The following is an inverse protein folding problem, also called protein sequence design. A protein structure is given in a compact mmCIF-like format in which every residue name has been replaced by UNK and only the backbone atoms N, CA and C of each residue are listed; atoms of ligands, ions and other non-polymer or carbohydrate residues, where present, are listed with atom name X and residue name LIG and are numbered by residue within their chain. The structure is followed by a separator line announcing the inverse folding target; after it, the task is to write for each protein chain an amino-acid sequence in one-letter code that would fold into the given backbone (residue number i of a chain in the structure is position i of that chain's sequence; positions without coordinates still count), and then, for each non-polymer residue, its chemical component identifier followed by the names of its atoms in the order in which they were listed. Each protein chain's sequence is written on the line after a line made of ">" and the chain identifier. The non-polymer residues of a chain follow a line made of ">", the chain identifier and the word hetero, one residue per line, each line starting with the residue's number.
data_IF_859272224224
#
_entry.id   IF_859272224224
#
_cell.length_a   1.000
_cell.length_b   1.000
_cell.length_c   1.000
_cell.angle_alpha   90.00
_cell.angle_beta   90.00
_cell.angle_gamma   90.00
#
_symmetry.space_group_name_H-M   'P 1'
#
loop_
_entity.id
_entity.type
_entity.pdbx_description
1 polymer ?
#
# COMPACT_ATOMS: atom_id res chain seq x y z
N UNK A 1 -19.63 2.54 5.46
CA UNK A 1 -18.97 1.12 5.43
C UNK A 1 -17.98 1.63 6.66
N UNK A 2 -16.82 1.03 6.97
CA UNK A 2 -15.87 1.17 7.72
C UNK A 2 -14.75 1.38 6.98
N UNK A 3 -13.75 2.54 7.76
CA UNK A 3 -13.16 2.94 6.99
C UNK A 3 -11.93 2.28 6.95
N UNK A 4 -11.17 1.16 7.69
CA UNK A 4 -10.86 -0.07 7.14
C UNK A 4 -11.08 -0.64 5.83
N UNK A 5 -12.00 -1.16 5.85
CA UNK A 5 -12.49 -1.29 4.26
C UNK A 5 -12.91 -0.97 3.41
N UNK A 6 -13.23 0.87 3.71
CA UNK A 6 -12.91 1.73 2.23
C UNK A 6 -11.49 1.94 2.09
N UNK A 7 -10.45 1.54 2.51
CA UNK A 7 -9.26 2.04 2.74
C UNK A 7 -8.42 -0.10 1.69
N UNK A 8 -9.08 -0.58 2.77
CA UNK A 8 -8.79 -2.14 1.93
C UNK A 8 -9.35 -2.40 0.45
N UNK A 9 -9.90 -1.56 -0.04
CA UNK A 9 -10.92 -1.40 -1.32
C UNK A 9 -10.16 -0.99 -2.04
N UNK A 10 -9.70 0.44 -2.06
CA UNK A 10 -8.97 1.49 -2.22
C UNK A 10 -7.68 0.95 -3.00
N UNK A 11 -6.95 -0.17 -1.93
CA UNK A 11 -5.78 -0.72 -2.19
C UNK A 11 -5.96 -1.95 -3.14
N UNK A 12 -6.94 -2.82 -2.79
CA UNK A 12 -7.26 -3.98 -4.10
C UNK A 12 -7.30 -3.71 -5.76
N UNK A 13 -8.08 -2.28 -5.40
CA UNK A 13 -8.06 -1.74 -7.24
C UNK A 13 -6.76 -1.76 -7.71
N UNK A 14 -5.83 -1.42 -7.20
CA UNK A 14 -4.45 -1.18 -7.68
C UNK A 14 -4.10 -2.79 -8.14
N UNK A 15 -3.84 -2.74 -9.65
CA UNK A 15 -2.49 -3.71 -10.20
C UNK A 15 -1.77 -3.65 -9.51
N UNK A 16 -1.24 -3.89 -7.94
CA UNK A 16 0.59 -3.90 -8.22
C UNK A 16 1.18 -5.08 -8.10
N UNK A 17 0.78 -5.20 -9.59
CA UNK A 17 2.17 -6.96 -9.57
C UNK A 17 3.43 -6.69 -9.22
N UNK A 18 4.17 -7.55 -8.50
CA UNK A 18 5.71 -7.15 -7.92
C UNK A 18 6.64 -6.60 -9.54
N UNK A 19 7.53 -6.06 -9.36
CA UNK A 19 7.54 -4.98 -8.43
C UNK A 19 6.96 -3.48 -8.71
N UNK A 20 5.54 -3.24 -9.26
CA UNK A 20 5.02 -2.16 -9.23
C UNK A 20 3.93 -2.05 -8.56
N UNK A 21 3.84 -0.66 -7.70
CA UNK A 21 3.55 -0.11 -6.30
C UNK A 21 2.15 0.05 -6.83
N UNK A 22 1.56 0.47 -8.03
CA UNK A 22 0.72 1.09 -8.29
C UNK A 22 -0.35 2.17 -7.60
N UNK A 23 0.22 2.77 -7.22
CA UNK A 23 -0.06 4.01 -5.94
C UNK A 23 -0.67 3.47 -5.23
N UNK A 24 -0.35 2.23 -4.32
CA UNK A 24 -0.43 1.97 -3.16
C UNK A 24 -0.04 2.69 -2.11
N UNK A 25 1.19 2.86 -2.27
CA UNK A 25 2.16 3.99 -1.28
C UNK A 25 1.80 5.18 -0.96
N UNK A 26 1.62 6.18 -2.22
CA UNK A 26 0.53 7.15 -2.23
C UNK A 26 -0.58 7.44 -1.29
N UNK A 27 -1.56 6.19 -1.80
CA UNK A 27 -2.73 5.79 -1.13
C UNK A 27 -2.07 5.97 0.38
N UNK A 28 -1.64 4.71 0.90
CA UNK A 28 -1.33 5.10 2.29
C UNK A 28 -0.48 6.20 3.19
N UNK A 29 0.12 7.13 2.20
CA UNK A 29 0.70 8.41 2.43
C UNK A 29 -0.03 9.54 2.62
N UNK A 30 -1.37 9.24 1.63
CA UNK A 30 -2.61 10.89 1.65
C UNK A 30 -3.00 10.01 2.86
N UNK A 31 -3.11 9.09 3.30
CA UNK A 31 -4.20 8.91 4.05
C UNK A 31 -3.76 8.87 5.86
N UNK A 32 -2.42 8.39 6.00
CA UNK A 32 -1.52 8.68 7.36
C UNK A 32 -1.03 10.35 6.83
N UNK A 33 -0.38 10.84 6.31
CA UNK A 33 -0.09 12.45 6.70
C UNK A 33 -0.98 13.02 7.26
N UNK A 34 -2.44 13.12 7.26
CA UNK A 34 -3.31 14.48 7.86
C UNK A 34 -3.04 13.72 10.02
N UNK A 35 -2.90 12.42 9.82
CA UNK A 35 -2.78 11.73 11.37
C UNK A 35 -0.89 12.08 11.66
N UNK A 36 -0.31 13.01 11.22
CA UNK A 36 1.04 13.35 11.76
C UNK A 36 1.96 12.51 11.75
N UNK A 37 2.09 11.61 10.33
CA UNK A 37 2.94 10.97 9.98
C UNK A 37 4.00 12.16 8.99
N UNK A 38 5.19 11.29 9.24
CA UNK A 38 6.29 12.58 7.99
C UNK A 38 6.01 11.27 7.56
N UNK A 39 6.22 11.77 5.90
CA UNK A 39 6.36 10.42 4.50
C UNK A 39 7.95 10.73 4.08
N UNK A 40 8.57 9.91 4.06
CA UNK A 40 10.03 9.53 3.49
C UNK A 40 9.76 8.19 2.30
N UNK A 41 9.74 8.89 0.86
CA UNK A 41 9.71 7.52 -0.58
C UNK A 41 10.93 7.92 -0.17
N UNK A 42 11.48 5.92 -0.51
CA UNK A 42 13.05 5.90 -0.85
C UNK A 42 12.41 4.92 -1.87
N UNK A 43 13.36 5.10 -3.24
CA UNK A 43 13.43 4.28 -4.06
C UNK A 43 14.35 3.60 -4.44
N UNK A 44 14.58 2.18 -4.90
CA UNK A 44 15.74 1.92 -5.27
C UNK A 44 15.36 1.43 -6.33
N UNK A 45 16.17 1.29 -7.56
CA UNK A 45 16.11 0.24 -9.16
C UNK A 45 14.59 0.40 -8.97
N UNK A 46 13.84 -0.54 -9.15
CA UNK A 46 12.28 -0.41 -9.68
C UNK A 46 11.46 -1.09 -8.57
N UNK A 47 12.02 -0.85 -7.47
CA UNK A 47 11.27 -1.06 -6.01
C UNK A 47 10.90 0.34 -5.27
N UNK A 48 9.87 0.85 -4.95
CA UNK A 48 9.30 1.91 -4.22
C UNK A 48 9.47 1.57 -2.91
N UNK A 49 9.39 1.94 -1.78
CA UNK A 49 9.56 1.89 -0.89
C UNK A 49 9.36 3.12 -0.34
N UNK A 50 8.34 2.70 1.71
CA UNK A 50 8.08 3.99 1.93
C UNK A 50 7.90 3.50 3.58
N UNK A 51 8.37 4.82 3.93
CA UNK A 51 8.94 4.81 5.36
C UNK A 51 7.63 5.93 5.99
N UNK A 52 6.86 6.22 6.76
CA UNK A 52 5.97 6.80 7.23
C UNK A 52 6.00 6.63 8.86
N UNK A 53 6.93 7.95 9.28
CA UNK A 53 7.37 7.75 10.71
C UNK A 53 6.08 9.19 11.56
N UNK A 54 5.52 8.70 12.89
CA UNK A 54 5.01 9.66 13.36
C UNK A 54 5.87 9.94 15.01
N UNK A 55 6.50 10.82 15.36
CA UNK A 55 7.47 10.76 16.74
C UNK A 55 8.86 10.61 16.33
N UNK A 56 9.83 11.12 17.09
CA UNK A 56 10.96 10.93 17.64
C UNK A 56 11.82 10.13 18.12
N UNK A 57 11.12 10.01 19.24
CA UNK A 57 11.46 9.34 20.49
C UNK A 57 11.08 7.87 20.62
N UNK A 58 12.19 7.50 21.36
CA UNK A 58 12.14 5.45 21.87
C UNK A 58 10.59 5.22 22.93
N UNK A 59 10.86 4.09 22.49
CA UNK A 59 10.57 2.96 21.84
C UNK A 59 9.83 3.27 20.48
N UNK A 60 10.67 2.83 19.35
CA UNK A 60 10.34 2.79 17.89
C UNK A 60 9.42 1.51 17.67
N UNK A 61 7.84 1.70 17.86
CA UNK A 61 7.03 0.28 16.96
C UNK A 61 6.89 0.68 15.66
N UNK A 62 6.54 -0.46 14.96
CA UNK A 62 6.83 -0.86 13.53
C UNK A 62 5.73 -1.18 13.01
N UNK A 63 4.76 -0.88 12.20
CA UNK A 63 4.17 -2.08 11.10
C UNK A 63 5.07 -2.13 9.88
N UNK A 64 5.29 -3.56 9.41
CA UNK A 64 5.97 -3.95 8.20
C UNK A 64 5.10 -4.19 7.41
N UNK A 65 4.85 -4.51 6.05
CA UNK A 65 4.33 -5.49 4.78
C UNK A 65 4.81 -4.84 3.53
N UNK A 66 4.30 -5.29 2.51
CA UNK A 66 4.15 -4.94 1.19
C UNK A 66 2.86 -4.65 0.15
N UNK A 67 2.76 -3.82 -0.79
CA UNK A 67 1.76 -3.55 -1.57
C UNK A 67 1.80 -3.78 -2.72
N UNK A 68 2.48 -5.08 -3.11
CA UNK A 68 2.82 -6.09 -4.60
C UNK A 68 1.85 -7.03 -4.07
N UNK A 69 1.79 -7.57 -5.27
CA UNK A 69 0.88 -9.19 -5.33
C UNK A 69 1.80 -9.73 -6.86
N UNK A 70 0.83 -11.46 -6.62
CA UNK A 70 2.16 -12.04 -7.65
C UNK A 70 0.86 -12.21 -8.72
N UNK A 71 0.98 -12.69 -9.83
CA UNK A 71 -0.08 -12.37 -10.88
C UNK A 71 -1.14 -13.35 -10.94
N UNK A 72 -2.25 -12.53 -11.30
CA UNK A 72 -3.25 -13.25 -10.89
C UNK A 72 -3.65 -14.50 -11.28
N UNK A 73 -2.89 -14.64 -13.05
CA UNK A 73 -3.41 -16.25 -13.65
C UNK A 73 -4.38 -15.70 -14.63
N UNK A 74 -5.28 -16.72 -15.30
CA UNK A 74 -6.41 -16.32 -15.75
C UNK A 74 -7.63 -15.63 -15.41
N UNK A 75 -8.13 -14.10 -16.07
CA UNK A 75 -8.91 -13.77 -15.50
C UNK A 75 -10.70 -14.83 -15.28
N UNK A 76 -10.59 -15.76 -16.52
CA UNK A 76 -11.98 -16.33 -16.34
C UNK A 76 -11.83 -17.49 -15.62
N UNK A 77 -11.22 -17.54 -14.75
CA UNK A 77 -10.83 -18.67 -13.30
C UNK A 77 -11.66 -18.16 -12.30
N UNK A 78 -11.60 -16.82 -12.65
CA UNK A 78 -12.39 -15.50 -11.04
C UNK A 78 -13.69 -15.36 -11.25
N UNK A 79 -14.61 -15.77 -9.98
CA UNK A 79 -16.01 -15.12 -10.07
C UNK A 79 -16.22 -14.18 -10.34
N UNK A 80 -15.20 -13.11 -10.23
CA UNK A 80 -15.15 -11.19 -10.12
C UNK A 80 -13.78 -11.31 -10.48
N UNK A 81 -13.40 -9.84 -11.11
CA UNK A 81 -12.12 -9.16 -11.31
C UNK A 81 -11.47 -8.72 -10.10
N UNK A 82 -10.36 -9.55 -10.94
CA UNK A 82 -9.11 -9.49 -9.31
C UNK A 82 -8.77 -8.75 -8.59
N UNK A 83 -9.06 -7.42 -9.15
CA UNK A 83 -8.73 -6.04 -8.70
C UNK A 83 -10.20 -5.43 -8.65
N UNK A 84 -11.22 -6.05 -7.78
CA UNK A 84 -12.70 -4.83 -8.25
C UNK A 84 -13.32 -5.12 -6.52
#
# INVERSE_FOLDING_TARGET
>A
MSDTLELVKQLIEQASVTPNDAECQSILADYLKPEGFNVEVMQFEDVTNLWLRRGTNTPLFVFAGHTDVVPTGPEENWDSPPFS
#
